data_IF_927601368350
#
_entry.id   IF_927601368350
#
_cell.length_a   1.000
_cell.length_b   1.000
_cell.length_c   1.000
_cell.angle_alpha   90.00
_cell.angle_beta   90.00
_cell.angle_gamma   90.00
#
_symmetry.space_group_name_H-M   'P 1'
#
loop_
_entity.id
_entity.type
_entity.pdbx_description
1 polymer ?
#
# COMPACT_ATOMS: atom_id res chain seq x y z
N UNK A 1 3.23 2.86 -15.32
CA UNK A 1 2.63 1.89 -14.41
C UNK A 1 2.44 2.51 -12.96
N UNK A 2 1.60 1.89 -12.26
CA UNK A 2 1.44 2.93 -10.75
C UNK A 2 2.28 2.19 -9.90
N UNK A 3 3.40 3.33 -8.95
CA UNK A 3 4.34 2.96 -8.09
C UNK A 3 3.36 2.71 -6.41
N UNK A 4 3.43 1.33 -6.06
CA UNK A 4 2.11 1.26 -4.90
C UNK A 4 3.39 1.39 -4.10
N UNK A 5 4.82 0.63 -4.16
CA UNK A 5 5.74 0.93 -3.39
C UNK A 5 5.93 2.46 -2.75
N UNK A 6 6.24 2.84 -3.73
CA UNK A 6 6.33 4.49 -3.34
C UNK A 6 5.26 5.32 -2.88
N UNK A 7 4.09 5.02 -3.14
CA UNK A 7 3.11 5.88 -2.23
C UNK A 7 3.05 4.97 -1.06
N UNK A 8 3.05 4.00 -0.27
CA UNK A 8 3.21 3.08 0.83
C UNK A 8 4.07 3.62 1.75
N UNK A 9 5.59 3.53 0.85
CA UNK A 9 6.70 4.19 1.93
C UNK A 9 6.52 5.51 2.13
N UNK A 10 5.59 6.33 1.68
CA UNK A 10 5.36 7.96 1.87
C UNK A 10 4.57 7.43 3.05
N UNK A 11 3.37 6.32 2.83
CA UNK A 11 2.56 6.97 3.98
C UNK A 11 3.14 6.46 4.85
N UNK A 12 3.78 5.22 5.11
CA UNK A 12 4.66 4.80 5.96
C UNK A 12 5.37 5.79 7.48
N UNK A 13 6.07 6.73 6.04
CA UNK A 13 7.18 8.05 7.02
C UNK A 13 6.40 8.91 7.45
N UNK A 14 4.78 9.58 6.75
CA UNK A 14 3.94 10.29 7.08
C UNK A 14 3.16 9.72 8.73
N UNK A 15 2.93 8.67 8.81
CA UNK A 15 2.34 7.71 9.88
C UNK A 15 3.55 7.21 10.77
N UNK A 16 4.66 7.99 10.46
CA UNK A 16 5.56 7.17 11.36
C UNK A 16 5.67 5.72 11.43
N UNK A 17 5.47 5.10 10.75
CA UNK A 17 5.68 3.47 11.12
C UNK A 17 6.59 2.33 10.11
N UNK A 18 7.17 2.09 11.57
CA UNK A 18 8.39 1.00 10.29
C UNK A 18 7.93 0.37 9.70
N UNK A 19 8.79 -0.66 8.62
CA UNK A 19 8.26 -2.01 7.99
C UNK A 19 8.02 -3.08 8.33
N UNK A 20 8.85 -3.35 9.46
CA UNK A 20 8.66 -4.37 10.42
C UNK A 20 7.28 -4.30 11.37
N UNK A 21 6.99 -3.26 11.74
CA UNK A 21 6.01 -3.05 12.49
C UNK A 21 4.37 -3.14 11.35
N UNK A 22 4.70 -2.83 10.03
CA UNK A 22 3.49 -2.51 9.38
C UNK A 22 3.39 -4.06 8.79
N UNK A 23 4.62 -4.57 9.21
CA UNK A 23 4.45 -6.05 8.60
C UNK A 23 3.88 -7.20 9.66
N UNK A 24 4.06 -6.94 11.07
CA UNK A 24 3.35 -7.56 12.20
C UNK A 24 1.79 -6.75 12.33
N UNK A 25 1.53 -5.92 12.14
CA UNK A 25 0.16 -5.27 12.02
C UNK A 25 -0.66 -5.42 10.77
N UNK A 26 -0.34 -6.32 9.66
CA UNK A 26 -1.06 -6.89 8.65
C UNK A 26 -0.62 -8.30 8.42
N UNK A 27 -0.34 -8.59 9.59
CA UNK A 27 0.09 -10.31 9.86
C UNK A 27 0.81 -10.79 8.66
N UNK A 28 1.98 -10.21 8.21
CA UNK A 28 2.93 -10.89 7.62
C UNK A 28 4.32 -10.77 8.27
N UNK A 29 5.39 -11.40 7.22
CA UNK A 29 6.77 -11.48 7.58
C UNK A 29 7.02 -10.47 7.22
N UNK A 30 7.89 -9.82 7.36
CA UNK A 30 9.23 -8.77 7.05
C UNK A 30 9.85 -8.93 5.90
N UNK A 31 10.15 -10.43 5.75
CA UNK A 31 11.01 -10.32 4.06
C UNK A 31 9.51 -10.91 3.14
N UNK A 32 8.09 -11.35 3.22
CA UNK A 32 7.70 -11.23 2.47
C UNK A 32 7.01 -9.73 2.22
N UNK A 33 6.77 -8.96 2.86
CA UNK A 33 6.65 -7.21 2.69
C UNK A 33 7.40 -7.02 1.99
N UNK A 34 9.13 -7.14 2.36
CA UNK A 34 10.07 -6.51 1.52
C UNK A 34 10.04 -6.67 -0.58
N UNK A 35 9.85 -8.43 -0.28
CA UNK A 35 9.74 -8.82 -1.77
C UNK A 35 8.69 -8.13 -2.65
N UNK A 36 7.41 -8.47 -2.05
CA UNK A 36 6.52 -7.28 -2.25
C UNK A 36 6.89 -5.69 -2.71
N UNK A 37 7.63 -5.10 -1.85
CA UNK A 37 7.54 -3.55 -1.99
C UNK A 37 8.85 -3.94 -3.12
N UNK A 38 9.77 -4.52 -3.21
CA UNK A 38 10.63 -4.59 -3.83
C UNK A 38 10.50 -4.92 -5.52
N UNK A 39 9.22 -5.80 -5.61
CA UNK A 39 8.49 -6.37 -6.78
C UNK A 39 7.84 -5.02 -7.23
N UNK A 40 7.05 -4.52 -6.35
CA UNK A 40 5.74 -3.28 -6.61
C UNK A 40 4.73 -4.05 -7.14
N UNK A 41 4.97 -5.21 -6.62
CA UNK A 41 3.73 -6.40 -6.83
C UNK A 41 2.88 -6.52 -5.66
N UNK A 42 1.59 -6.02 -5.80
CA UNK A 42 0.48 -6.55 -4.90
C UNK A 42 -0.63 -7.01 -4.98
N UNK A 43 -1.30 -7.90 -5.01
CA UNK A 43 -2.63 -8.07 -4.96
C UNK A 43 -3.46 -6.67 -4.09
N UNK A 44 -4.73 -6.26 -5.09
CA UNK A 44 -5.26 -5.20 -4.40
C UNK A 44 -6.30 -5.41 -2.87
N UNK A 45 -6.30 -6.61 -2.62
CA UNK A 45 -6.66 -6.98 -1.47
C UNK A 45 -5.43 -6.87 -0.36
N UNK A 46 -4.39 -7.11 -0.61
CA UNK A 46 -3.51 -7.04 0.64
C UNK A 46 -2.77 -5.99 0.45
N UNK A 47 -2.98 -5.10 -0.63
CA UNK A 47 -2.66 -3.43 -0.55
C UNK A 47 -3.33 -2.98 -0.10
N UNK A 48 -4.83 -2.95 0.15
CA UNK A 48 -5.72 -2.35 1.05
C UNK A 48 -5.41 -2.74 2.28
N UNK A 49 -5.24 -3.71 2.88
CA UNK A 49 -4.70 -4.32 3.87
C UNK A 49 -3.49 -3.59 4.98
N UNK A 50 -2.69 -3.52 4.01
CA UNK A 50 -1.19 -2.55 4.52
C UNK A 50 -1.37 -1.41 4.40
N UNK A 51 -2.49 -0.93 3.29
CA UNK A 51 -3.00 0.78 4.11
C UNK A 51 -3.70 0.97 5.34
N UNK A 52 -4.87 -0.10 5.22
CA UNK A 52 -5.45 0.35 6.65
C UNK A 52 -4.77 -0.01 7.99
N UNK A 53 -3.56 -1.03 8.10
CA UNK A 53 -2.90 -1.04 8.76
C UNK A 53 -2.34 -0.09 9.30
N UNK A 54 -1.66 1.28 8.26
CA UNK A 54 -1.15 2.37 9.07
C UNK A 54 -2.63 3.15 9.74
N UNK A 55 -3.39 2.91 9.47
CA UNK A 55 -4.62 3.96 10.06
C UNK A 55 -4.96 4.69 8.68
N UNK A 56 -4.72 4.26 7.73
CA UNK A 56 -5.36 5.03 6.33
C UNK A 56 -6.33 4.57 5.43
N UNK A 57 -6.85 4.85 4.99
CA UNK A 57 -8.07 4.79 4.19
C UNK A 57 -7.50 4.87 2.50
N UNK A 58 -7.47 3.72 1.82
CA UNK A 58 -7.21 3.04 0.49
C UNK A 58 -8.28 4.12 -0.76
N UNK A 59 -8.30 4.69 -1.75
CA UNK A 59 -9.44 5.24 -2.37
C UNK A 59 -8.51 4.45 -3.67
N UNK A 60 -9.67 4.09 -4.45
CA UNK A 60 -9.58 3.83 -5.84
C UNK A 60 -10.87 4.73 -7.02
N UNK A 61 -10.09 4.92 -8.06
CA UNK A 61 -10.77 5.91 -8.59
C UNK A 61 -10.37 5.27 -10.63
N UNK A 62 -11.33 5.44 -11.19
CA UNK A 62 -11.52 4.91 -12.75
C UNK A 62 -11.58 6.15 -13.08
N UNK A 63 -10.78 7.05 -13.77
CA UNK A 63 -10.72 8.38 -14.86
C UNK A 63 -11.47 8.18 -16.42
N UNK A 64 -12.79 8.33 -17.00
CA UNK A 64 -13.20 7.86 -17.84
C UNK A 64 -12.61 8.50 -19.07
N UNK A 65 -12.75 8.59 -20.21
CA UNK A 65 -12.06 9.08 -21.57
C UNK A 65 -12.67 10.35 -21.22
N UNK A 66 -13.83 11.16 -20.74
CA UNK A 66 -14.47 12.50 -20.56
C UNK A 66 -14.11 13.12 -19.27
N UNK A 67 -13.79 12.59 -18.37
CA UNK A 67 -12.76 13.20 -17.65
C UNK A 67 -13.49 12.87 -15.94
N UNK A 68 -14.77 12.09 -16.08
CA UNK A 68 -15.46 11.73 -15.41
C UNK A 68 -15.15 10.43 -14.32
N UNK A 69 -15.20 10.64 -13.13
CA UNK A 69 -14.75 9.39 -12.32
C UNK A 69 -15.50 8.89 -11.41
N UNK A 70 -14.95 7.78 -11.45
CA UNK A 70 -15.98 6.50 -10.66
C UNK A 70 -15.15 5.83 -9.43
#
# INVERSE_FOLDING_TARGET
>A
MINLTEKLKIAMIKQNVTQTTLAANAGQSQGNLANKLIRNDFKLSEYQKLVEALGCTLELNIVLPNGERI
#
